data_IF_371250279495
#
_entry.id   IF_371250279495
#
_cell.length_a   1.000
_cell.length_b   1.000
_cell.length_c   1.000
_cell.angle_alpha   90.00
_cell.angle_beta   90.00
_cell.angle_gamma   90.00
#
_symmetry.space_group_name_H-M   'P 1'
#
loop_
_entity.id
_entity.type
_entity.pdbx_description
1 polymer ?
#
# COMPACT_ATOMS: atom_id res chain seq x y z
N UNK A 1 7.70 -8.15 -36.89
CA UNK A 1 7.07 -8.83 -35.90
C UNK A 1 7.76 -9.26 -35.43
N UNK A 2 7.69 -9.03 -34.09
CA UNK A 2 8.32 -9.97 -32.34
C UNK A 2 7.98 -11.29 -32.20
N UNK A 3 8.38 -12.55 -31.86
CA UNK A 3 8.27 -13.77 -31.60
C UNK A 3 7.98 -13.41 -29.84
N UNK A 4 6.79 -14.43 -29.95
CA UNK A 4 6.17 -14.50 -28.32
C UNK A 4 7.06 -15.02 -27.30
N UNK A 5 8.51 -15.38 -27.98
CA UNK A 5 9.74 -15.41 -27.11
C UNK A 5 10.45 -14.01 -26.39
N UNK A 6 10.53 -12.92 -27.30
CA UNK A 6 10.47 -11.54 -27.29
C UNK A 6 9.54 -10.76 -26.34
N UNK A 7 8.06 -11.18 -26.50
CA UNK A 7 6.92 -10.39 -26.05
C UNK A 7 7.02 -10.44 -24.77
N UNK A 8 7.22 -12.22 -24.53
CA UNK A 8 7.21 -12.72 -22.49
C UNK A 8 8.42 -12.08 -22.36
N UNK A 9 9.80 -11.81 -22.85
CA UNK A 9 10.42 -11.34 -22.31
C UNK A 9 10.34 -9.60 -22.04
N UNK A 10 9.77 -8.87 -22.89
CA UNK A 10 9.38 -7.32 -22.48
C UNK A 10 8.38 -7.17 -21.40
N UNK A 11 7.67 -8.21 -21.34
CA UNK A 11 6.61 -8.38 -20.19
C UNK A 11 7.13 -8.90 -19.21
N UNK A 12 8.22 -9.91 -18.97
CA UNK A 12 8.67 -10.09 -17.99
C UNK A 12 9.41 -8.44 -17.31
N UNK A 13 9.91 -8.23 -18.01
CA UNK A 13 11.02 -6.65 -18.01
C UNK A 13 9.86 -5.63 -17.48
N UNK A 14 8.85 -5.66 -18.17
CA UNK A 14 7.67 -4.88 -17.51
C UNK A 14 7.65 -5.11 -15.84
N UNK A 15 7.68 -6.22 -15.64
CA UNK A 15 7.11 -6.65 -14.56
C UNK A 15 8.14 -6.61 -13.45
N UNK A 16 9.67 -7.01 -14.06
CA UNK A 16 10.51 -6.53 -13.18
C UNK A 16 10.10 -4.44 -12.75
N UNK A 17 10.12 -4.07 -13.99
CA UNK A 17 10.20 -2.48 -13.73
C UNK A 17 9.36 -1.65 -12.52
N UNK A 18 8.28 -2.46 -12.49
CA UNK A 18 6.94 -2.04 -11.84
C UNK A 18 7.62 -1.98 -10.08
N UNK A 19 7.83 -3.07 -9.43
CA UNK A 19 8.59 -3.58 -8.32
C UNK A 19 10.06 -2.47 -7.98
N UNK A 20 10.52 -2.87 -9.08
CA UNK A 20 12.29 -1.81 -8.96
C UNK A 20 11.32 -0.44 -8.62
N UNK A 21 10.23 -0.13 -9.34
CA UNK A 21 9.95 1.31 -9.46
C UNK A 21 9.17 1.83 -7.93
N UNK A 22 8.76 0.97 -7.23
CA UNK A 22 8.19 0.95 -6.14
C UNK A 22 9.49 0.94 -5.17
N UNK A 23 10.24 0.24 -5.18
CA UNK A 23 11.36 0.05 -4.54
C UNK A 23 12.57 0.95 -5.02
N UNK A 24 12.63 1.79 -5.43
CA UNK A 24 12.92 3.27 -6.29
C UNK A 24 12.62 4.49 -5.39
N UNK A 25 11.08 4.44 -5.68
CA UNK A 25 10.11 5.51 -4.81
C UNK A 25 10.22 5.67 -3.27
N UNK A 26 10.54 3.97 -2.60
CA UNK A 26 10.46 3.97 -1.41
C UNK A 26 11.75 4.43 -0.48
N UNK A 27 12.94 4.99 -1.06
CA UNK A 27 13.77 5.54 -0.86
C UNK A 27 13.94 6.93 -0.40
N UNK A 28 12.90 7.56 -1.28
CA UNK A 28 12.22 8.85 -1.37
C UNK A 28 11.17 8.92 0.11
N UNK A 29 10.15 8.16 -0.39
CA UNK A 29 9.06 8.13 0.43
C UNK A 29 7.82 7.76 -0.10
N UNK A 30 7.31 6.75 0.61
CA UNK A 30 5.95 6.00 0.07
C UNK A 30 5.06 5.95 1.12
N UNK A 31 4.11 6.19 0.63
CA UNK A 31 2.99 5.09 1.67
C UNK A 31 1.97 4.26 0.61
N UNK A 32 1.55 3.14 1.88
CA UNK A 32 0.62 2.12 1.51
C UNK A 32 -0.41 2.51 2.27
N UNK A 33 -2.12 2.33 1.44
CA UNK A 33 -3.03 2.33 2.07
C UNK A 33 -4.06 1.99 1.16
N UNK A 34 -4.88 1.37 1.88
CA UNK A 34 -6.45 0.59 0.97
C UNK A 34 -7.78 1.60 1.23
N UNK A 35 -8.18 1.75 1.09
CA UNK A 35 -9.98 1.93 0.91
C UNK A 35 -11.27 1.07 1.60
N UNK A 36 -10.32 -0.07 1.55
CA UNK A 36 -11.29 -1.53 1.64
C UNK A 36 -11.81 -1.85 3.21
N UNK A 37 -12.79 -2.08 3.32
CA UNK A 37 -13.82 -1.97 4.85
C UNK A 37 -14.09 -3.63 4.80
N UNK A 38 -13.94 -4.61 5.55
CA UNK A 38 -14.29 -5.95 5.76
C UNK A 38 -16.31 -5.65 5.97
N UNK A 39 -16.78 -4.87 6.72
CA UNK A 39 -17.94 -4.45 6.47
C UNK A 39 -19.27 -4.05 5.29
N UNK A 40 -17.94 -4.10 4.08
CA UNK A 40 -18.78 -3.33 2.79
C UNK A 40 -18.57 -4.50 1.63
N UNK A 41 -19.38 -4.38 0.62
CA UNK A 41 -19.46 -5.36 -0.55
C UNK A 41 -18.44 -5.15 -0.77
N UNK A 42 -18.16 -6.07 -2.07
CA UNK A 42 -17.35 -6.03 -3.13
C UNK A 42 -17.49 -4.46 -3.94
N UNK A 43 -18.46 -4.88 -4.36
CA UNK A 43 -18.90 -3.26 -5.06
C UNK A 43 -18.58 -1.78 -4.72
N UNK A 44 -19.13 -1.72 -3.27
CA UNK A 44 -18.63 -1.07 -2.49
C UNK A 44 -16.82 -0.38 -2.17
N UNK A 45 -16.24 -1.87 -2.30
CA UNK A 45 -15.63 -1.40 -1.90
C UNK A 45 -14.47 -1.00 -3.06
N UNK A 46 -14.89 -1.47 -4.48
CA UNK A 46 -14.13 -0.75 -5.91
C UNK A 46 -14.38 0.17 -5.52
N UNK A 47 -15.97 1.17 -5.48
CA UNK A 47 -15.96 2.38 -5.60
C UNK A 47 -15.58 2.66 -4.73
N UNK A 48 -15.27 2.70 -3.54
CA UNK A 48 -14.20 3.40 -2.88
C UNK A 48 -13.12 3.55 -3.18
N UNK A 49 -12.26 2.25 -3.73
CA UNK A 49 -10.91 2.35 -4.30
C UNK A 49 -10.93 3.69 -5.25
N UNK A 50 -11.92 3.81 -6.11
CA UNK A 50 -12.11 4.59 -7.32
C UNK A 50 -12.14 5.61 -6.51
N UNK A 51 -12.66 6.15 -5.49
CA UNK A 51 -12.75 7.61 -5.13
C UNK A 51 -11.66 7.56 -4.43
N UNK A 52 -10.69 6.68 -3.53
CA UNK A 52 -8.97 7.03 -3.27
C UNK A 52 -8.39 7.73 -4.16
N UNK A 53 -8.33 6.47 -5.35
CA UNK A 53 -7.52 6.86 -7.07
C UNK A 53 -7.27 8.62 -6.66
N UNK A 54 -9.16 8.79 -7.09
CA UNK A 54 -9.06 10.36 -7.71
C UNK A 54 -8.46 11.16 -6.32
N UNK A 55 -8.83 11.00 -5.09
CA UNK A 55 -8.27 11.84 -4.27
C UNK A 55 -6.71 12.19 -3.97
N UNK A 56 -6.25 10.80 -4.20
CA UNK A 56 -4.78 11.11 -4.47
C UNK A 56 -4.23 12.00 -5.44
N UNK A 57 -5.03 11.73 -6.74
CA UNK A 57 -4.11 12.81 -7.48
C UNK A 57 -4.70 14.05 -7.52
N UNK A 58 -5.84 14.19 -6.79
CA UNK A 58 -6.26 15.85 -5.99
C UNK A 58 -5.28 16.43 -5.18
N UNK A 59 -4.55 15.59 -4.35
CA UNK A 59 -4.06 15.60 -3.24
C UNK A 59 -2.37 15.50 -3.49
N UNK A 60 -2.24 14.56 -3.94
CA UNK A 60 -0.75 14.40 -4.71
C UNK A 60 -0.21 14.85 -5.84
N UNK A 61 -0.78 15.38 -6.70
CA UNK A 61 -1.26 15.50 -8.18
C UNK A 61 -0.36 14.55 -8.83
N UNK A 62 -0.39 12.90 -8.60
CA UNK A 62 -0.15 12.09 -9.02
C UNK A 62 -0.58 10.41 -8.73
N UNK A 63 -0.84 9.62 -9.93
CA UNK A 63 -1.44 8.49 -9.62
C UNK A 63 -0.82 7.99 -8.82
N UNK A 64 -1.22 6.91 -7.69
CA UNK A 64 -0.89 5.57 -7.26
C UNK A 64 -0.50 4.54 -7.91
N UNK A 65 0.19 4.10 -7.67
CA UNK A 65 0.37 2.23 -7.80
C UNK A 65 -0.35 1.29 -6.91
N UNK A 66 -1.23 0.52 -8.01
CA UNK A 66 -2.08 -0.65 -7.29
C UNK A 66 -1.31 -1.90 -7.11
N UNK A 67 -1.78 -2.47 -6.08
CA UNK A 67 -1.28 -3.28 -5.54
C UNK A 67 -2.08 -4.21 -5.14
N UNK A 68 -1.87 -5.61 -4.57
CA UNK A 68 -2.93 -5.95 -3.61
C UNK A 68 -2.30 -6.48 -2.45
N UNK A 69 -2.41 -5.50 -1.66
CA UNK A 69 -2.12 -6.37 -0.19
C UNK A 69 -2.71 -7.57 0.62
N UNK A 70 -2.36 -8.17 1.48
CA UNK A 70 -2.83 -9.53 1.86
C UNK A 70 -2.16 -9.27 3.37
N UNK A 71 -3.00 -9.27 4.57
CA UNK A 71 -2.54 -9.23 5.77
C UNK A 71 -3.83 -11.01 6.62
N UNK A 72 -3.30 -11.00 7.76
CA UNK A 72 -4.29 -11.68 8.71
C UNK A 72 -5.17 -11.16 9.13
N UNK A 73 -6.14 -11.29 9.32
CA UNK A 73 -7.35 -11.17 10.47
C UNK A 73 -7.69 -12.04 11.24
N UNK A 74 -7.85 -11.58 12.75
CA UNK A 74 -8.78 -12.18 13.30
C UNK A 74 -10.41 -12.28 13.47
N UNK A 75 -11.09 -12.87 13.10
CA UNK A 75 -12.16 -12.85 12.91
C UNK A 75 -12.67 -13.27 14.54
N UNK A 76 -13.80 -12.55 14.75
CA UNK A 76 -14.76 -12.95 16.26
C UNK A 76 -15.03 -13.76 16.60
N UNK A 77 -14.86 -14.93 15.65
CA UNK A 77 -14.75 -16.63 16.16
C UNK A 77 -13.19 -16.72 16.27
N UNK A 78 -12.42 -16.18 16.78
CA UNK A 78 -10.76 -16.49 17.52
C UNK A 78 -10.08 -16.70 16.17
N UNK A 79 -10.35 -17.38 14.99
CA UNK A 79 -9.47 -17.95 14.07
C UNK A 79 -9.33 -16.66 13.38
N UNK A 80 -8.06 -17.08 12.83
CA UNK A 80 -7.30 -16.29 11.80
C UNK A 80 -7.65 -16.51 10.20
N UNK A 81 -8.18 -15.44 9.62
CA UNK A 81 -8.36 -15.36 8.00
C UNK A 81 -7.18 -14.59 7.32
N UNK A 82 -6.74 -15.47 6.33
CA UNK A 82 -6.06 -14.07 4.86
C UNK A 82 -7.35 -13.38 4.40
N UNK A 83 -6.59 -11.89 4.81
CA UNK A 83 -7.82 -11.04 3.45
C UNK A 83 -6.93 -10.54 2.47
N UNK A 84 -7.29 -10.47 1.75
CA UNK A 84 -6.91 -9.74 0.62
C UNK A 84 -7.30 -8.85 -0.23
N UNK A 85 -6.71 -7.04 -0.21
CA UNK A 85 -7.50 -6.10 -0.66
C UNK A 85 -6.64 -5.17 -1.49
N UNK A 86 -7.14 -4.18 -2.53
CA UNK A 86 -6.78 -3.66 -3.47
C UNK A 86 -6.04 -2.64 -2.63
N UNK A 87 -5.19 -2.05 -2.65
CA UNK A 87 -4.04 -1.52 -2.10
C UNK A 87 -3.83 -0.24 -2.94
N UNK A 88 -2.93 1.25 -2.58
CA UNK A 88 -2.37 2.17 -3.18
C UNK A 88 -1.31 2.66 -2.76
N UNK A 89 0.11 2.36 -3.65
CA UNK A 89 1.49 3.17 -2.70
C UNK A 89 1.17 4.11 -3.44
N UNK A 90 1.60 5.47 -2.79
CA UNK A 90 1.62 6.38 -2.77
C UNK A 90 2.87 7.27 -2.62
N UNK A 91 3.43 7.79 -3.96
CA UNK A 91 4.65 8.43 -3.96
C UNK A 91 4.59 9.86 -3.10
N UNK A 92 5.62 10.08 -2.48
CA UNK A 92 5.82 11.00 -1.59
C UNK A 92 6.11 12.41 -3.02
N UNK A 93 7.51 12.05 -4.20
CA UNK A 93 7.36 13.20 -4.81
C UNK A 93 8.71 14.54 -4.15
N UNK A 94 8.13 15.67 -4.37
CA UNK A 94 8.85 16.23 -3.71
C UNK A 94 7.87 16.97 -2.56
N UNK A 95 7.12 16.50 -2.07
CA UNK A 95 6.62 16.93 -0.61
C UNK A 95 7.25 16.67 0.13
N UNK A 96 7.07 17.52 1.10
CA UNK A 96 7.81 17.73 2.70
C UNK A 96 7.60 16.43 3.03
N UNK A 97 8.55 15.36 3.89
CA UNK A 97 8.14 14.43 4.77
C UNK A 97 6.87 14.89 5.70
N UNK A 98 6.81 15.41 6.76
CA UNK A 98 5.78 15.99 7.56
C UNK A 98 4.37 16.31 7.12
N UNK A 99 4.39 17.47 5.62
CA UNK A 99 2.57 17.16 4.90
C UNK A 99 2.47 16.28 4.35
N UNK A 100 3.53 15.34 3.80
CA UNK A 100 3.10 14.05 3.24
C UNK A 100 2.07 12.91 3.98
N UNK A 101 3.05 13.02 4.98
CA UNK A 101 2.48 12.20 6.24
C UNK A 101 0.90 12.40 6.89
N UNK A 102 0.72 14.37 7.19
CA UNK A 102 -0.51 14.44 7.57
C UNK A 102 -1.50 14.19 6.47
N UNK A 103 -1.24 14.22 5.45
CA UNK A 103 -1.67 14.17 4.18
C UNK A 103 -2.19 12.62 4.36
N UNK A 104 -1.49 12.03 3.81
CA UNK A 104 -1.45 10.23 4.09
C UNK A 104 -2.83 10.16 5.24
N UNK A 105 -2.52 10.39 6.57
CA UNK A 105 -3.50 10.23 7.82
C UNK A 105 -4.44 11.13 7.56
N UNK A 106 -4.82 11.66 6.94
CA UNK A 106 -6.16 12.33 6.42
C UNK A 106 -6.77 12.09 5.83
N UNK A 107 -6.45 11.28 4.53
CA UNK A 107 -7.05 10.24 3.73
C UNK A 107 -7.30 8.84 4.53
N UNK A 108 -6.08 8.26 5.17
CA UNK A 108 -6.57 7.15 6.05
C UNK A 108 -7.56 7.42 6.83
N UNK A 109 -8.09 8.00 7.51
CA UNK A 109 -9.36 8.69 8.34
C UNK A 109 -10.61 8.79 7.46
N UNK A 110 -10.68 9.60 6.16
CA UNK A 110 -11.82 9.69 5.41
C UNK A 110 -12.13 8.32 5.25
N UNK A 111 -11.22 7.61 4.73
CA UNK A 111 -11.93 6.25 4.13
C UNK A 111 -11.64 4.83 5.47
N UNK A 112 -12.18 5.39 6.75
CA UNK A 112 -12.47 4.85 8.05
C UNK A 112 -11.19 3.59 8.27
N UNK A 113 -9.87 3.91 7.80
CA UNK A 113 -8.80 2.78 8.02
C UNK A 113 -7.94 3.04 9.25
N UNK A 114 -7.86 2.42 10.29
CA UNK A 114 -7.51 2.03 11.20
C UNK A 114 -5.63 2.85 11.28
N UNK A 115 -5.20 2.07 10.55
CA UNK A 115 -3.63 2.88 10.09
C UNK A 115 -3.54 2.65 8.61
N UNK A 116 -2.40 3.51 8.70
CA UNK A 116 -1.61 3.48 7.13
C UNK A 116 -0.06 3.94 7.31
N UNK A 117 0.48 2.72 6.37
CA UNK A 117 1.95 2.98 6.34
C UNK A 117 2.40 4.04 5.76
N UNK A 118 3.69 4.21 5.86
CA UNK A 118 4.23 5.34 5.30
C UNK A 118 6.02 5.11 5.59
N UNK A 119 6.31 5.49 4.45
CA UNK A 119 8.17 5.13 4.80
C UNK A 119 8.56 6.57 4.07
N UNK A 120 9.42 7.43 5.12
CA UNK A 120 9.97 8.82 4.64
C UNK A 120 11.56 8.26 4.77
N UNK A 121 11.79 7.36 5.12
CA UNK A 121 13.44 7.26 5.21
C UNK A 121 13.53 5.56 4.70
N UNK A 122 14.51 4.68 5.69
CA UNK A 122 15.15 3.47 5.68
C UNK A 122 13.75 2.52 6.04
N UNK A 123 12.86 2.65 7.09
CA UNK A 123 12.17 1.83 7.70
C UNK A 123 10.46 2.38 7.44
N UNK A 124 9.71 1.48 7.63
CA UNK A 124 8.40 1.95 7.26
C UNK A 124 7.47 2.19 8.89
N UNK A 125 6.80 3.12 8.80
CA UNK A 125 5.82 3.36 9.81
C UNK A 125 4.28 3.18 10.00
N UNK A 126 3.93 2.28 10.87
CA UNK A 126 2.37 2.10 11.10
C UNK A 126 1.83 2.92 12.12
N UNK A 127 0.92 4.15 11.30
CA UNK A 127 0.50 5.38 12.22
C UNK A 127 -0.94 5.24 12.15
N UNK A 128 -1.36 5.59 13.20
CA UNK A 128 -3.39 5.45 13.61
C UNK A 128 -4.10 6.51 12.76
N UNK A 129 -4.65 6.22 12.59
CA UNK A 129 -5.87 7.57 12.22
C UNK A 129 -6.78 7.66 12.87
N UNK A 130 -7.02 6.96 13.49
CA UNK A 130 -8.22 6.79 14.33
C UNK A 130 -8.06 6.62 15.93
N UNK A 131 -8.93 6.86 16.70
CA UNK A 131 -9.07 6.77 18.58
C UNK A 131 -8.96 5.25 18.84
N UNK A 132 -8.20 4.69 19.53
CA UNK A 132 -8.40 3.41 20.28
C UNK A 132 -7.30 2.35 19.25
N UNK A 133 -6.65 2.66 18.61
CA UNK A 133 -5.73 1.76 17.54
C UNK A 133 -4.36 1.76 18.27
N UNK A 134 -3.64 1.58 17.42
CA UNK A 134 -2.15 1.77 17.31
C UNK A 134 -1.51 3.44 18.58
N UNK A 135 -0.55 2.64 18.91
CA UNK A 135 0.19 3.91 19.73
C UNK A 135 0.35 4.86 19.21
N UNK A 136 0.39 6.40 20.13
CA UNK A 136 0.58 7.72 19.32
C UNK A 136 1.52 7.57 18.56
N UNK A 137 2.58 6.89 18.60
CA UNK A 137 4.03 7.44 17.74
C UNK A 137 4.22 6.58 16.97
N UNK A 138 3.18 5.82 16.94
CA UNK A 138 2.71 4.42 15.60
C UNK A 138 3.94 3.67 16.00
N UNK A 139 3.87 2.47 15.11
CA UNK A 139 4.66 1.16 15.24
C UNK A 139 5.67 1.07 13.88
N UNK A 140 7.04 1.03 13.57
CA UNK A 140 7.96 0.83 13.21
C UNK A 140 7.91 -0.99 12.85
N UNK A 141 7.83 -0.92 11.53
CA UNK A 141 7.19 -2.34 11.01
C UNK A 141 8.83 -2.53 10.27
N UNK A 142 9.80 -2.35 9.96
CA UNK A 142 11.24 -2.66 9.48
C UNK A 142 11.41 -1.93 8.06
N UNK A 143 12.36 -2.83 7.55
CA UNK A 143 12.72 -2.18 6.22
C UNK A 143 11.93 -2.43 5.11
N UNK A 144 11.25 -1.80 4.10
CA UNK A 144 11.25 -2.70 2.92
C UNK A 144 12.34 -3.55 2.20
N UNK A 145 11.60 -4.93 2.08
CA UNK A 145 12.21 -6.25 1.77
C UNK A 145 11.40 -6.35 0.20
N UNK A 146 12.14 -6.22 -0.83
CA UNK A 146 11.27 -6.47 -2.62
C UNK A 146 11.62 -8.10 -2.62
N UNK A 147 10.59 -8.59 -3.09
CA UNK A 147 10.57 -10.22 -3.03
C UNK A 147 10.24 -11.00 -1.38
N UNK A 148 10.39 -10.27 -0.64
CA UNK A 148 9.34 -10.55 0.90
C UNK A 148 8.31 -10.72 1.19
N UNK A 149 8.13 -12.10 2.20
CA UNK A 149 7.10 -12.71 2.52
C UNK A 149 7.06 -12.43 3.80
N UNK A 150 5.93 -11.73 4.14
CA UNK A 150 5.37 -11.76 5.85
C UNK A 150 4.21 -12.10 6.00
N UNK A 151 4.08 -13.55 6.71
CA UNK A 151 2.28 -13.38 7.10
C UNK A 151 1.44 -12.77 7.94
N UNK A 152 2.07 -12.09 8.43
CA UNK A 152 1.53 -10.52 9.04
C UNK A 152 0.48 -9.74 7.97
N UNK A 153 1.70 -9.43 6.95
CA UNK A 153 1.41 -8.26 5.99
C UNK A 153 2.21 -8.46 4.72
N UNK A 154 1.84 -8.72 3.65
CA UNK A 154 2.98 -8.34 2.48
C UNK A 154 1.37 -7.62 1.29
N UNK A 155 2.36 -7.15 0.66
CA UNK A 155 1.83 -6.62 -0.67
C UNK A 155 2.46 -7.74 -2.06
N UNK A 156 1.75 -7.26 -2.96
CA UNK A 156 2.01 -7.84 -4.47
C UNK A 156 1.54 -7.19 -5.05
N UNK A 157 2.23 -6.74 -6.75
CA UNK A 157 2.10 -6.45 -8.02
C UNK A 157 2.84 -7.55 -8.93
N UNK A 158 1.76 -7.92 -9.83
CA UNK A 158 2.47 -8.57 -11.01
C UNK A 158 2.89 -9.86 -10.93
N UNK A 159 2.01 -10.07 -9.52
CA UNK A 159 2.84 -12.05 -9.12
C UNK A 159 3.90 -11.43 -7.84
N UNK A 160 4.55 -10.41 -7.92
CA UNK A 160 5.54 -10.21 -7.17
C UNK A 160 5.37 -9.74 -5.91
N UNK A 161 6.07 -10.30 -4.72
CA UNK A 161 5.72 -9.74 -3.53
C UNK A 161 6.76 -8.61 -3.19
N UNK A 162 6.34 -7.96 -2.13
CA UNK A 162 7.19 -7.02 -1.16
C UNK A 162 6.41 -6.95 0.40
N UNK A 163 7.35 -6.96 1.66
CA UNK A 163 7.15 -6.59 2.65
C UNK A 163 8.11 -5.64 3.67
N UNK A 164 7.71 -5.35 4.77
CA UNK A 164 8.38 -5.03 5.59
C UNK A 164 8.87 -5.59 6.92
N UNK A 165 10.17 -5.49 7.46
CA UNK A 165 10.63 -6.60 8.16
C UNK A 165 11.97 -6.64 8.30
#
# INVERSE_FOLDING_TARGET
MISFKEFMIECSQIDESSLSRIQSKSKKGIAVMSASRGDKSKAENRARAKQLDKDIRGTFKRGATKVTGSYLEKGDDGKERRVKERSHVIDRGKMGKRKFKKAVKKLGKKYGQDSVLTQTKKTGTLSRTRKGGLDKKGVNVGKFKPQGKNPYGQSQIKGKTFAYG
#
